data_IF_383939359213
#
_entry.id   IF_383939359213
#
_cell.length_a   1.000
_cell.length_b   1.000
_cell.length_c   1.000
_cell.angle_alpha   90.00
_cell.angle_beta   90.00
_cell.angle_gamma   90.00
#
_symmetry.space_group_name_H-M   'P 1'
#
loop_
_entity.id
_entity.type
_entity.pdbx_description
1 polymer ?
#
# COMPACT_ATOMS: atom_id res chain seq x y z
N UNK A 1 17.71 -1.01 16.38
CA UNK A 1 16.01 -1.29 15.83
C UNK A 1 16.56 -1.60 14.30
N UNK A 2 16.04 -3.10 13.94
CA UNK A 2 16.59 -2.83 12.78
C UNK A 2 15.47 -2.37 11.95
N UNK A 3 15.25 -1.63 11.05
CA UNK A 3 14.46 -1.16 10.25
C UNK A 3 13.40 -2.39 9.34
N UNK A 4 12.34 -2.90 10.14
CA UNK A 4 11.29 -3.78 9.43
C UNK A 4 11.27 -3.89 7.69
N UNK A 5 12.12 -4.44 6.76
CA UNK A 5 11.91 -4.62 6.06
C UNK A 5 10.78 -5.08 5.22
N UNK A 6 9.78 -4.36 4.52
CA UNK A 6 8.52 -4.31 4.21
C UNK A 6 8.87 -5.36 3.32
N UNK A 7 8.21 -6.41 2.79
CA UNK A 7 7.79 -6.85 1.50
C UNK A 7 6.17 -6.52 1.07
N UNK A 8 6.43 -5.92 -0.38
CA UNK A 8 5.02 -5.50 -0.46
C UNK A 8 5.02 -6.77 -2.12
N UNK A 9 4.14 -7.56 -1.65
CA UNK A 9 3.99 -8.70 -3.09
C UNK A 9 2.32 -8.36 -3.87
N UNK A 10 2.95 -7.52 -5.00
CA UNK A 10 2.38 -6.71 -5.86
C UNK A 10 2.14 -7.49 -6.71
N UNK A 11 2.91 -8.56 -7.33
CA UNK A 11 2.89 -9.29 -8.33
C UNK A 11 3.95 -10.97 -7.85
N UNK A 12 3.02 -11.72 -8.50
CA UNK A 12 3.63 -13.34 -7.85
C UNK A 12 5.10 -12.95 -8.61
N UNK A 13 5.42 -12.18 -9.35
CA UNK A 13 7.15 -12.06 -10.52
C UNK A 13 7.70 -11.01 -9.58
N UNK A 14 7.60 -9.60 -8.92
CA UNK A 14 8.00 -8.60 -8.44
C UNK A 14 7.86 -8.19 -6.81
N UNK A 15 9.15 -8.29 -6.82
CA UNK A 15 9.13 -8.28 -4.92
C UNK A 15 9.86 -6.94 -4.61
N UNK A 16 9.64 -5.61 -4.16
CA UNK A 16 9.75 -4.38 -3.44
C UNK A 16 9.88 -4.81 -2.57
N UNK A 17 10.97 -4.08 -2.29
CA UNK A 17 11.54 -3.58 -1.23
C UNK A 17 11.93 -2.05 -0.25
N UNK A 18 10.82 -1.44 0.95
CA UNK A 18 10.26 -0.28 1.08
C UNK A 18 11.46 -0.06 2.56
N UNK A 19 12.19 1.25 1.93
CA UNK A 19 13.31 1.43 3.17
C UNK A 19 13.10 2.47 4.19
N UNK A 20 11.40 2.89 3.47
CA UNK A 20 11.03 3.98 4.31
C UNK A 20 10.07 3.36 5.98
N UNK A 21 10.67 3.63 7.13
CA UNK A 21 10.31 2.98 8.37
C UNK A 21 9.07 4.05 9.00
N UNK A 22 8.71 4.76 8.13
CA UNK A 22 7.26 5.86 8.43
C UNK A 22 5.96 5.21 7.97
N UNK A 23 5.26 5.17 8.60
CA UNK A 23 3.49 4.97 7.86
C UNK A 23 3.47 5.92 6.65
N UNK A 24 3.60 4.96 5.49
CA UNK A 24 2.88 5.49 4.06
C UNK A 24 2.30 4.20 3.43
N UNK A 25 1.76 4.73 2.33
CA UNK A 25 1.10 3.78 1.11
C UNK A 25 1.77 4.28 -0.34
N UNK A 26 1.14 3.42 -1.10
CA UNK A 26 2.27 3.08 -2.35
C UNK A 26 0.75 2.99 -3.35
N UNK A 27 0.83 3.74 -4.46
CA UNK A 27 0.44 3.43 -5.90
C UNK A 27 1.29 2.32 -6.62
N UNK A 28 0.89 1.80 -6.75
CA UNK A 28 1.47 0.48 -8.03
C UNK A 28 0.80 0.71 -9.52
N UNK A 29 1.96 1.01 -10.42
CA UNK A 29 1.64 1.21 -11.69
C UNK A 29 1.74 -0.16 -12.42
N UNK A 30 0.27 -1.20 -12.95
CA UNK A 30 0.71 -2.21 -13.41
C UNK A 30 0.78 -2.49 -14.38
N UNK A 31 1.21 -1.20 -15.28
CA UNK A 31 1.44 -1.30 -17.09
C UNK A 31 2.96 -0.32 -17.16
N UNK A 32 3.89 -0.25 -15.75
CA UNK A 32 5.13 -0.01 -15.85
C UNK A 32 5.83 -0.82 -14.71
N UNK A 33 4.91 -1.36 -14.02
CA UNK A 33 5.14 -2.22 -12.79
C UNK A 33 5.99 -1.28 -11.80
N UNK A 34 5.89 0.20 -11.58
CA UNK A 34 6.61 1.13 -10.45
C UNK A 34 5.63 1.23 -9.48
N UNK A 35 6.52 1.39 -7.94
CA UNK A 35 5.90 2.15 -7.09
C UNK A 35 5.86 3.97 -6.94
N UNK A 36 4.76 4.37 -6.40
CA UNK A 36 5.34 5.57 -6.05
C UNK A 36 4.69 5.94 -4.87
N UNK A 37 5.55 6.31 -4.11
CA UNK A 37 4.78 6.77 -2.80
C UNK A 37 3.43 7.62 -2.12
N UNK A 38 2.73 7.69 -1.51
CA UNK A 38 1.57 8.49 -1.67
C UNK A 38 1.58 8.97 0.26
N UNK A 39 1.61 10.65 0.19
CA UNK A 39 1.85 11.29 1.40
C UNK A 39 0.77 11.32 2.05
N UNK A 40 0.88 10.90 3.36
CA UNK A 40 0.15 10.32 4.59
C UNK A 40 -0.67 11.39 4.76
N UNK A 41 -0.99 12.52 4.42
CA UNK A 41 -2.10 13.39 4.01
C UNK A 41 -3.00 13.61 3.18
N UNK A 42 -2.80 12.44 2.37
CA UNK A 42 -3.64 12.44 0.60
C UNK A 42 -4.27 11.21 0.91
N UNK A 43 -4.20 10.49 2.20
CA UNK A 43 -4.84 9.55 2.37
C UNK A 43 -5.82 9.05 3.78
N UNK A 44 -6.75 9.38 3.51
CA UNK A 44 -8.03 8.66 4.58
C UNK A 44 -8.76 7.66 4.13
N UNK A 45 -7.98 6.33 5.16
CA UNK A 45 -9.04 5.52 5.80
C UNK A 45 -9.30 5.36 6.60
N UNK A 46 -10.88 4.82 6.36
CA UNK A 46 -12.32 4.68 7.36
C UNK A 46 -12.55 3.05 7.22
N UNK A 47 -12.15 2.37 8.19
CA UNK A 47 -13.04 1.50 8.77
C UNK A 47 -14.24 1.73 9.41
N UNK A 48 -15.51 0.71 8.52
CA UNK A 48 -16.56 0.51 8.97
C UNK A 48 -17.28 -0.33 9.90
N UNK A 49 -16.02 -1.66 10.36
CA UNK A 49 -16.69 -2.78 11.27
C UNK A 49 -16.13 -2.37 12.38
N UNK A 50 -16.71 -3.19 13.59
CA UNK A 50 -15.82 -3.59 14.42
C UNK A 50 -14.54 -4.60 14.25
N UNK A 51 -13.55 -4.52 15.23
CA UNK A 51 -12.50 -5.51 15.16
C UNK A 51 -12.98 -6.90 15.88
N UNK A 52 -12.63 -8.10 15.66
CA UNK A 52 -13.37 -9.22 16.47
C UNK A 52 -12.70 -9.11 17.40
N UNK A 53 -13.77 -9.86 18.57
CA UNK A 53 -13.28 -9.74 19.89
C UNK A 53 -11.64 -10.20 20.36
N UNK A 54 -11.20 -9.42 21.37
CA UNK A 54 -9.82 -9.87 21.37
C UNK A 54 -8.39 -9.88 20.68
N UNK A 55 -9.05 -9.05 19.52
CA UNK A 55 -8.05 -8.41 18.86
C UNK A 55 -7.61 -7.24 19.11
N UNK A 56 -6.60 -6.23 18.28
CA UNK A 56 -5.66 -5.32 18.28
C UNK A 56 -5.33 -4.71 16.82
N UNK A 57 -6.04 -3.67 16.98
CA UNK A 57 -4.80 -3.22 15.55
C UNK A 57 -3.38 -3.16 15.50
N UNK A 58 -2.84 -3.75 15.36
CA UNK A 58 -1.39 -3.73 14.80
C UNK A 58 -0.94 -2.96 13.64
N UNK A 59 -1.54 -2.39 12.69
CA UNK A 59 -1.73 -1.51 11.46
C UNK A 59 -2.37 -2.08 10.38
N UNK A 60 -2.22 -0.73 8.88
CA UNK A 60 -2.81 -1.29 8.15
C UNK A 60 -2.05 -0.51 6.94
N UNK A 61 -2.13 -1.53 5.76
CA UNK A 61 -1.20 -1.98 4.66
C UNK A 61 -2.43 -1.64 3.16
N UNK A 62 -1.97 -0.86 2.50
CA UNK A 62 -2.58 -0.17 1.53
C UNK A 62 -1.58 -0.39 0.13
N UNK A 63 -1.95 -0.82 -0.92
CA UNK A 63 -1.77 -1.11 -2.43
C UNK A 63 -3.08 -0.39 -3.41
N UNK A 64 -2.71 0.96 -3.58
CA UNK A 64 -3.60 1.24 -4.80
C UNK A 64 -2.93 0.69 -5.98
N UNK A 65 -3.77 -0.10 -6.91
CA UNK A 65 -3.65 -0.62 -8.16
C UNK A 65 -3.67 0.72 -9.16
N UNK A 66 -3.12 1.14 -10.27
CA UNK A 66 -3.19 2.25 -11.55
C UNK A 66 -2.83 1.10 -12.79
N UNK A 67 -3.26 2.03 -13.51
CA UNK A 67 -3.27 1.81 -15.24
C UNK A 67 -3.73 2.62 -16.02
N UNK A 68 -2.88 2.64 -17.04
CA UNK A 68 -3.95 3.44 -18.44
C UNK A 68 -5.44 3.58 -18.23
N UNK A 69 -5.83 4.93 -17.85
CA UNK A 69 -7.37 5.56 -18.08
C UNK A 69 -7.90 4.74 -19.64
N UNK A 70 -8.50 3.80 -19.67
CA UNK A 70 -9.69 3.76 -20.98
C UNK A 70 -9.98 5.18 -20.81
N UNK A 71 -9.88 6.23 -22.28
CA UNK A 71 -10.73 7.39 -22.71
C UNK A 71 -11.55 6.47 -23.02
N UNK A 72 -12.59 6.95 -21.81
CA UNK A 72 -14.16 6.58 -22.51
C UNK A 72 -14.67 7.64 -23.22
N UNK A 73 -15.27 7.38 -24.96
CA UNK A 73 -15.48 8.28 -25.30
C UNK A 73 -17.05 8.30 -25.35
#
# INVERSE_FOLDING_TARGET
ECGLLRTVDVDPGRKFYDPTTRPHHHFYNVDTGELTDIEPENVSLQFKGAFPRGTEQRGVDVIIRIGAARATH
#
